data_IF_536151151437
#
_entry.id   IF_536151151437
#
_cell.length_a   1.000
_cell.length_b   1.000
_cell.length_c   1.000
_cell.angle_alpha   90.00
_cell.angle_beta   90.00
_cell.angle_gamma   90.00
#
_symmetry.space_group_name_H-M   'P 1'
#
loop_
_entity.id
_entity.type
_entity.pdbx_description
1 polymer ?
#
# COMPACT_ATOMS: atom_id res chain seq x y z
N UNK A 1 18.46 -13.51 -36.32
CA UNK A 1 18.57 -12.17 -35.53
C UNK A 1 17.08 -12.35 -34.99
N UNK A 2 16.97 -12.50 -33.50
CA UNK A 2 15.61 -12.55 -32.94
C UNK A 2 15.20 -11.20 -32.33
N UNK A 3 14.33 -10.72 -33.03
CA UNK A 3 13.64 -9.08 -32.53
C UNK A 3 13.19 -9.65 -31.53
N UNK A 4 13.26 -10.03 -30.30
CA UNK A 4 12.18 -9.63 -28.75
C UNK A 4 12.03 -8.05 -28.88
N UNK A 5 10.21 -8.33 -29.52
CA UNK A 5 9.71 -7.14 -28.98
C UNK A 5 9.05 -7.13 -28.03
N UNK A 6 9.71 -6.40 -26.90
CA UNK A 6 8.51 -7.25 -25.44
C UNK A 6 8.52 -5.82 -25.50
N UNK A 7 6.94 -5.99 -25.63
CA UNK A 7 5.98 -4.67 -25.59
C UNK A 7 5.43 -4.91 -24.28
N UNK A 8 6.08 -4.58 -23.43
CA UNK A 8 5.17 -4.07 -21.73
C UNK A 8 4.27 -3.89 -22.16
N UNK A 9 3.15 -4.28 -22.10
CA UNK A 9 1.96 -3.74 -22.20
C UNK A 9 1.67 -3.68 -20.58
N UNK A 10 2.21 -1.99 -20.14
CA UNK A 10 1.90 -1.99 -18.92
C UNK A 10 0.20 -2.12 -18.63
N UNK A 11 0.00 -3.09 -18.12
CA UNK A 11 -1.35 -3.83 -17.85
C UNK A 11 -1.38 -2.91 -16.43
N UNK A 12 -1.73 -1.40 -16.79
CA UNK A 12 -2.20 -1.12 -15.40
C UNK A 12 -2.73 -1.78 -14.50
N UNK A 13 -2.31 -2.17 -13.21
CA UNK A 13 -3.02 -2.98 -12.24
C UNK A 13 -4.20 -2.39 -12.14
N UNK A 14 -5.34 -3.45 -12.79
CA UNK A 14 -6.76 -3.22 -12.16
C UNK A 14 -6.53 -3.48 -11.26
N UNK A 15 -6.53 -2.69 -9.76
CA UNK A 15 -6.81 -3.06 -8.04
C UNK A 15 -8.57 -3.29 -7.86
N UNK A 16 -9.34 -4.11 -8.19
CA UNK A 16 -10.67 -4.38 -7.89
C UNK A 16 -10.52 -3.87 -6.12
N UNK A 17 -10.25 -4.35 -5.43
CA UNK A 17 -9.87 -4.15 -4.11
C UNK A 17 -9.52 -2.53 -3.57
N UNK A 18 -9.00 -1.53 -4.51
CA UNK A 18 -8.78 -0.35 -4.51
C UNK A 18 -10.43 0.68 -4.71
N UNK A 19 -10.06 1.10 -3.21
CA UNK A 19 -11.42 2.50 -2.26
C UNK A 19 -10.92 3.54 -3.14
N UNK A 20 -12.07 4.36 -3.51
CA UNK A 20 -11.15 6.17 -4.11
C UNK A 20 -11.56 6.58 -2.65
N UNK A 21 -10.51 7.31 -2.22
CA UNK A 21 -10.88 8.11 -0.97
C UNK A 21 -10.06 9.76 -1.22
N UNK A 22 -11.08 10.20 -1.37
CA UNK A 22 -10.71 11.92 -2.23
C UNK A 22 -9.91 11.66 -3.98
N UNK A 23 -9.07 12.57 -3.98
CA UNK A 23 -8.34 12.36 -4.66
C UNK A 23 -7.04 10.84 -5.07
N UNK A 24 -6.93 10.77 -4.18
CA UNK A 24 -6.61 9.01 -3.44
C UNK A 24 -7.22 7.49 -4.06
N UNK A 25 -6.79 6.69 -4.49
CA UNK A 25 -7.19 5.40 -4.78
C UNK A 25 -6.36 4.28 -4.16
N UNK A 26 -6.81 4.08 -3.18
CA UNK A 26 -5.99 3.02 -1.66
C UNK A 26 -6.26 1.57 -1.90
N UNK A 27 -5.88 0.91 -1.68
CA UNK A 27 -5.89 -0.51 -1.14
C UNK A 27 -5.57 -0.37 -0.07
N UNK A 28 -6.33 -1.66 0.60
CA UNK A 28 -5.79 -2.32 1.84
C UNK A 28 -4.91 -3.17 1.87
N UNK A 29 -3.59 -2.57 2.46
CA UNK A 29 -2.41 -3.93 3.03
C UNK A 29 -1.98 -4.48 3.92
N UNK A 30 -2.19 -5.79 4.04
CA UNK A 30 -1.95 -6.30 5.08
C UNK A 30 -0.05 -6.99 5.23
N UNK A 31 0.49 -6.22 5.73
CA UNK A 31 1.77 -6.83 6.38
C UNK A 31 2.15 -7.31 6.92
N UNK A 32 3.63 -8.32 7.37
CA UNK A 32 4.20 -9.41 8.37
C UNK A 32 5.03 -8.13 8.29
N UNK A 33 5.34 -7.32 9.95
CA UNK A 33 6.69 -6.97 9.95
C UNK A 33 6.77 -7.28 11.02
N UNK A 34 8.39 -8.01 10.95
CA UNK A 34 9.28 -8.43 12.05
C UNK A 34 8.97 -7.80 13.00
N UNK A 35 9.71 -8.18 14.64
CA UNK A 35 9.48 -7.48 15.27
C UNK A 35 8.12 -7.30 16.48
N UNK A 36 8.28 -6.05 17.82
CA UNK A 36 7.35 -5.75 18.29
C UNK A 36 6.41 -4.80 17.98
N UNK A 37 5.13 -5.30 18.59
CA UNK A 37 4.34 -3.80 17.89
C UNK A 37 4.52 -2.44 18.62
N UNK A 38 5.27 -1.25 17.69
CA UNK A 38 5.16 0.00 18.55
C UNK A 38 3.69 0.57 19.64
N UNK A 39 3.10 0.09 19.57
CA UNK A 39 1.89 0.29 19.99
C UNK A 39 1.65 -1.02 21.45
N UNK A 40 2.34 -0.97 21.97
CA UNK A 40 2.20 -1.51 23.44
C UNK A 40 1.37 -2.31 23.86
N UNK A 41 0.33 -2.35 23.87
CA UNK A 41 -1.36 -2.77 23.79
C UNK A 41 -1.39 -3.55 22.74
N UNK A 42 -0.82 -3.70 21.94
CA UNK A 42 -0.76 -4.37 20.32
C UNK A 42 -0.19 -5.27 20.34
N UNK A 43 1.24 -5.17 21.25
CA UNK A 43 2.04 -6.63 21.18
C UNK A 43 1.93 -7.18 22.05
N UNK A 44 2.54 -8.06 22.33
CA UNK A 44 2.84 -9.25 23.61
C UNK A 44 4.34 -9.20 23.67
N UNK A 45 4.86 -9.56 24.81
CA UNK A 45 6.13 -9.82 25.28
C UNK A 45 6.90 -10.59 24.50
N UNK A 46 6.57 -11.74 24.38
CA UNK A 46 7.66 -12.62 23.21
C UNK A 46 7.37 -12.41 21.53
N UNK A 47 6.86 -11.62 21.24
CA UNK A 47 6.11 -11.65 19.86
C UNK A 47 6.61 -11.07 19.16
N UNK A 48 6.88 -12.13 18.06
CA UNK A 48 8.17 -11.95 16.76
C UNK A 48 7.41 -11.71 15.73
N UNK A 49 6.87 -10.64 15.64
CA UNK A 49 6.16 -9.86 14.21
C UNK A 49 4.65 -10.04 14.53
N UNK A 50 4.17 -8.93 13.74
CA UNK A 50 2.91 -8.36 13.94
C UNK A 50 1.96 -8.20 12.62
N UNK A 51 0.82 -8.23 12.35
CA UNK A 51 0.22 -7.79 11.37
C UNK A 51 -0.10 -6.41 11.16
N UNK A 52 0.56 -5.72 10.59
CA UNK A 52 0.27 -4.74 9.97
C UNK A 52 -0.99 -4.05 8.89
N UNK A 53 -1.82 -3.65 9.03
CA UNK A 53 -2.71 -3.27 7.79
C UNK A 53 -3.04 -2.10 7.94
N UNK A 54 -2.61 -1.31 6.69
CA UNK A 54 -2.20 0.19 5.97
C UNK A 54 -2.75 0.01 4.59
N UNK A 55 -3.79 1.23 4.30
CA UNK A 55 -3.52 2.09 2.88
C UNK A 55 -2.64 2.13 2.48
N UNK A 56 -2.72 2.16 1.09
CA UNK A 56 -1.35 2.38 0.25
C UNK A 56 -2.49 3.18 -1.23
N UNK A 57 -2.05 4.70 -1.20
CA UNK A 57 -2.51 4.81 -2.73
C UNK A 57 -1.66 4.71 -3.50
N UNK A 58 -2.13 3.81 -4.72
CA UNK A 58 -1.96 3.59 -6.16
C UNK A 58 -1.47 4.39 -7.33
N UNK A 59 -1.58 5.58 -6.91
CA UNK A 59 -1.60 6.65 -7.40
C UNK A 59 -0.66 7.35 -7.64
N UNK A 60 -0.01 7.77 -6.43
CA UNK A 60 0.54 8.39 -5.41
C UNK A 60 2.13 7.63 -5.25
N UNK A 61 1.85 6.85 -4.73
CA UNK A 61 2.47 5.76 -3.53
C UNK A 61 2.21 6.37 -2.32
N UNK A 62 2.04 6.86 -1.79
CA UNK A 62 1.78 7.06 -0.48
C UNK A 62 0.92 5.84 0.35
N UNK A 63 1.33 5.38 1.36
CA UNK A 63 1.19 4.56 2.79
C UNK A 63 0.70 5.12 4.10
N UNK A 64 -0.11 4.88 4.37
CA UNK A 64 -0.91 5.33 5.36
C UNK A 64 -1.84 4.45 6.90
N UNK A 65 -1.57 4.68 7.66
CA UNK A 65 -2.44 3.58 8.69
C UNK A 65 -3.80 4.13 8.35
N UNK A 66 -4.07 4.74 8.35
CA UNK A 66 -5.71 5.09 8.61
C UNK A 66 -5.90 5.63 7.01
N UNK A 67 -7.38 6.37 6.34
CA UNK A 67 -7.81 6.65 5.43
C UNK A 67 -7.57 8.44 5.86
N UNK A 68 -7.57 9.10 6.69
CA UNK A 68 -7.65 10.25 7.17
C UNK A 68 -6.15 10.80 7.28
N UNK A 69 -5.20 10.69 7.15
CA UNK A 69 -3.58 10.57 7.44
C UNK A 69 -2.96 10.38 5.85
N UNK A 70 -4.31 10.15 4.90
CA UNK A 70 -3.72 10.55 3.55
C UNK A 70 -3.81 11.86 3.26
N UNK A 71 -2.61 12.54 2.17
CA UNK A 71 -2.45 14.17 2.23
C UNK A 71 -3.85 14.54 1.60
N UNK A 72 -4.23 15.95 1.67
CA UNK A 72 -5.14 16.21 0.74
C UNK A 72 -5.04 16.28 -0.43
N UNK A 73 -3.89 16.33 -0.73
CA UNK A 73 -3.11 16.55 -1.92
C UNK A 73 -2.78 14.92 -2.58
N UNK A 74 -3.20 14.66 -3.85
CA UNK A 74 -2.52 13.13 -4.69
C UNK A 74 -1.90 13.91 -5.67
N UNK A 75 -0.20 13.87 -5.53
CA UNK A 75 0.44 14.36 -6.71
C UNK A 75 0.31 13.65 -8.11
N UNK A 76 -0.30 12.71 -8.08
CA UNK A 76 -0.25 11.62 -9.21
C UNK A 76 0.73 10.85 -9.45
N UNK A 77 1.06 9.86 -10.32
CA UNK A 77 1.73 8.88 -10.57
C UNK A 77 3.42 9.90 -11.00
N UNK A 78 4.28 8.99 -10.09
CA UNK A 78 5.50 9.56 -10.43
C UNK A 78 6.17 8.59 -11.45
#
# INVERSE_FOLDING_TARGET
MSTHNNAVRSVAPSYPDAEPVGPHLVVDKTEWVPGRHPESHRGFADQRGYRESYYRCVRCGAERLTRDDLPEECPGPR
#
